data_IF_206743149951
#
_entry.id   IF_206743149951
#
_cell.length_a   1.000
_cell.length_b   1.000
_cell.length_c   1.000
_cell.angle_alpha   90.00
_cell.angle_beta   90.00
_cell.angle_gamma   90.00
#
_symmetry.space_group_name_H-M   'P 1'
#
loop_
_entity.id
_entity.type
_entity.pdbx_description
1 polymer ?
#
# COMPACT_ATOMS: atom_id res chain seq x y z
N UNK A 1 13.96 -15.65 4.06
CA UNK A 1 14.42 -14.59 4.18
C UNK A 1 15.08 -13.97 5.42
N UNK A 2 15.81 -14.69 6.01
CA UNK A 2 16.54 -15.27 7.42
C UNK A 2 17.80 -15.45 7.32
N UNK A 3 18.78 -14.77 7.98
CA UNK A 3 19.97 -14.71 8.55
C UNK A 3 20.34 -14.62 9.72
N UNK A 4 21.37 -15.27 10.11
CA UNK A 4 21.79 -14.89 11.48
C UNK A 4 22.94 -13.48 11.51
N UNK A 5 22.98 -12.81 12.63
CA UNK A 5 24.24 -12.11 12.59
C UNK A 5 25.57 -12.72 12.82
N UNK A 6 25.95 -13.51 13.18
CA UNK A 6 27.27 -14.01 12.85
C UNK A 6 27.18 -14.90 11.47
N UNK A 7 26.55 -15.02 10.50
CA UNK A 7 26.37 -15.42 8.98
C UNK A 7 26.93 -14.16 8.30
N UNK A 8 26.53 -12.54 8.76
CA UNK A 8 27.01 -11.84 7.65
C UNK A 8 27.83 -11.51 8.70
N UNK A 9 28.48 -11.35 9.75
CA UNK A 9 29.76 -10.90 10.25
C UNK A 9 31.30 -11.66 9.48
N UNK A 10 30.51 -12.73 9.29
CA UNK A 10 31.75 -13.82 9.13
C UNK A 10 32.00 -13.96 7.91
N UNK A 11 30.99 -14.29 6.66
CA UNK A 11 30.84 -14.65 5.73
C UNK A 11 30.35 -14.16 4.87
N UNK A 12 29.15 -13.47 4.95
CA UNK A 12 28.41 -12.65 3.52
C UNK A 12 28.30 -10.97 4.33
N UNK A 13 29.43 -10.75 3.26
CA UNK A 13 29.42 -9.42 2.58
C UNK A 13 28.29 -8.50 1.96
N UNK A 14 27.78 -9.64 0.89
CA UNK A 14 26.56 -9.88 0.29
C UNK A 14 25.68 -10.99 -0.15
N UNK A 15 24.15 -10.54 -0.14
CA UNK A 15 22.88 -11.51 0.03
C UNK A 15 22.04 -11.04 -0.89
N UNK A 16 22.52 -11.56 -2.02
CA UNK A 16 21.15 -12.10 -3.12
C UNK A 16 19.96 -12.82 -2.45
N UNK A 17 18.65 -12.32 -3.04
CA UNK A 17 17.57 -13.23 -2.53
C UNK A 17 16.79 -13.53 -3.62
N UNK A 18 15.64 -14.36 -3.95
CA UNK A 18 14.62 -14.37 -4.76
C UNK A 18 13.90 -15.60 -4.16
N UNK A 19 12.44 -15.25 -3.59
CA UNK A 19 11.88 -16.12 -2.81
C UNK A 19 10.35 -15.75 -3.20
N UNK A 20 9.89 -16.69 -2.96
CA UNK A 20 7.79 -16.55 -3.44
C UNK A 20 7.56 -16.57 -1.66
N UNK A 21 6.90 -15.58 -1.30
CA UNK A 21 6.30 -15.88 0.41
C UNK A 21 4.59 -15.62 0.18
N UNK A 22 4.66 -16.18 1.39
CA UNK A 22 3.22 -16.78 1.46
C UNK A 22 3.00 -15.44 3.31
N UNK A 23 2.33 -14.76 3.20
CA UNK A 23 1.92 -13.83 4.07
C UNK A 23 0.24 -14.33 4.44
N UNK A 24 0.40 -14.17 6.12
CA UNK A 24 -1.01 -14.59 6.65
C UNK A 24 -1.81 -13.54 6.83
N UNK A 25 -3.31 -13.72 6.56
CA UNK A 25 -4.33 -12.49 6.78
C UNK A 25 -3.83 -12.07 8.25
N UNK A 26 -3.40 -12.80 9.05
CA UNK A 26 -3.27 -12.08 10.87
C UNK A 26 -2.23 -11.41 10.47
N UNK A 27 -1.12 -11.46 9.59
CA UNK A 27 -0.08 -10.22 9.66
C UNK A 27 -0.60 -8.96 9.01
N UNK A 28 -1.36 -9.09 8.17
CA UNK A 28 -2.16 -8.01 7.55
C UNK A 28 -2.94 -7.44 8.48
N UNK A 29 -2.68 -6.43 9.36
CA UNK A 29 -3.44 -5.74 10.29
C UNK A 29 -4.88 -5.23 10.27
N UNK A 30 -5.81 -5.76 10.74
CA UNK A 30 -7.09 -5.64 10.23
C UNK A 30 -7.86 -4.21 10.14
N UNK A 31 -7.48 -3.44 9.54
CA UNK A 31 -7.69 -1.99 9.50
C UNK A 31 -6.67 -1.15 8.56
N UNK A 32 -6.42 -2.23 7.21
CA UNK A 32 -5.71 -1.91 5.94
C UNK A 32 -6.10 -1.24 5.03
N UNK A 33 -7.73 -1.93 4.42
CA UNK A 33 -8.59 -2.05 3.60
C UNK A 33 -8.08 -2.81 2.52
N UNK A 34 -7.36 -4.12 2.93
CA UNK A 34 -6.84 -5.06 1.94
C UNK A 34 -7.42 -6.02 2.82
N UNK A 35 -7.93 -7.16 1.98
CA UNK A 35 -8.81 -8.55 2.51
C UNK A 35 -7.73 -9.74 2.27
N UNK A 36 -6.39 -9.74 1.63
CA UNK A 36 -5.45 -10.37 1.25
C UNK A 36 -4.02 -9.99 0.29
N UNK A 37 -3.26 -10.63 0.14
CA UNK A 37 -2.05 -10.59 -0.63
C UNK A 37 -1.92 -11.83 -0.98
N UNK A 38 -1.48 -12.08 -2.80
CA UNK A 38 -1.30 -13.30 -3.47
C UNK A 38 -0.16 -13.55 -4.29
N UNK A 39 0.22 -14.79 -4.34
CA UNK A 39 1.31 -14.47 -5.67
C UNK A 39 2.31 -13.95 -5.33
N UNK A 40 2.61 -13.71 -3.84
CA UNK A 40 4.02 -12.62 -3.31
C UNK A 40 5.23 -13.51 -3.75
N UNK A 41 6.00 -12.44 -4.42
CA UNK A 41 7.36 -12.73 -4.87
C UNK A 41 8.31 -11.73 -4.35
N UNK A 42 9.35 -11.92 -3.68
CA UNK A 42 10.73 -10.61 -3.38
C UNK A 42 11.76 -11.18 -3.93
N UNK A 43 12.30 -10.23 -4.60
CA UNK A 43 13.57 -10.12 -5.02
C UNK A 43 15.00 -9.01 -4.44
N UNK A 44 16.08 -9.49 -4.05
CA UNK A 44 16.81 -8.31 -3.86
C UNK A 44 17.92 -8.56 -3.56
N UNK A 45 18.51 -7.42 -3.40
CA UNK A 45 20.10 -7.48 -2.49
C UNK A 45 20.47 -6.98 -1.58
N UNK A 46 21.27 -7.40 -0.59
CA UNK A 46 21.85 -6.74 0.89
C UNK A 46 23.13 -6.55 1.01
N UNK A 47 23.99 -6.03 1.72
CA UNK A 47 25.44 -5.87 1.51
C UNK A 47 25.32 -4.82 3.28
N UNK A 48 26.45 -5.68 3.85
CA UNK A 48 27.07 -4.97 5.19
C UNK A 48 28.17 -3.81 4.13
N UNK A 49 27.99 -2.92 5.00
CA UNK A 49 29.11 -1.33 4.74
C UNK A 49 30.25 -1.67 6.26
N UNK A 50 31.19 -1.79 6.48
CA UNK A 50 32.23 -2.37 7.11
C UNK A 50 32.64 -0.89 7.98
N UNK A 51 32.20 0.48 7.38
CA UNK A 51 32.23 1.40 8.09
C UNK A 51 31.36 1.80 8.93
N UNK A 52 30.23 1.23 9.01
CA UNK A 52 29.35 1.98 9.92
C UNK A 52 28.36 0.67 10.29
N UNK A 53 29.03 -0.40 10.04
CA UNK A 53 28.44 -1.73 10.36
C UNK A 53 26.55 -2.09 10.68
N UNK A 54 26.01 -1.20 9.44
CA UNK A 54 24.83 -1.25 8.86
C UNK A 54 24.56 -2.44 7.39
N UNK A 55 23.52 -2.83 8.15
CA UNK A 55 23.07 -4.16 6.66
C UNK A 55 21.86 -3.13 5.96
N UNK A 56 22.59 -2.71 4.74
CA UNK A 56 21.42 -2.19 3.63
C UNK A 56 20.96 -3.36 2.86
N UNK A 57 19.89 -3.22 2.09
CA UNK A 57 18.76 -4.21 1.96
C UNK A 57 18.20 -3.63 0.89
N UNK A 58 17.96 -3.29 -0.74
CA UNK A 58 17.26 -3.33 -2.05
C UNK A 58 16.47 -4.35 -1.61
N UNK A 59 14.52 -4.39 -2.42
CA UNK A 59 13.88 -5.37 -2.24
C UNK A 59 13.26 -4.75 -3.39
N UNK A 60 12.55 -5.52 -4.41
CA UNK A 60 11.62 -5.25 -5.08
C UNK A 60 10.28 -6.28 -4.62
N UNK A 61 9.36 -6.36 -4.65
CA UNK A 61 8.46 -6.90 -4.56
C UNK A 61 7.22 -6.56 -5.22
N UNK A 62 6.92 -7.75 -5.42
CA UNK A 62 5.66 -8.26 -6.67
C UNK A 62 4.82 -9.25 -6.08
N UNK A 63 3.62 -9.19 -6.60
CA UNK A 63 2.38 -9.79 -6.33
C UNK A 63 0.66 -9.21 -6.59
N UNK A 64 -0.16 -10.00 -6.01
CA UNK A 64 -1.77 -9.45 -6.09
C UNK A 64 -2.15 -8.92 -4.64
N UNK A 65 -2.38 -7.47 -4.59
CA UNK A 65 -3.22 -7.59 -3.46
C UNK A 65 -5.13 -7.53 -3.64
N UNK A 66 -5.32 -7.93 -2.83
CA UNK A 66 -7.25 -8.47 -2.94
C UNK A 66 -7.74 -7.02 -1.93
N UNK A 67 -8.64 -6.15 -2.43
CA UNK A 67 -9.02 -5.10 -2.23
C UNK A 67 -10.79 -5.05 -1.90
N UNK A 68 -11.20 -4.36 -1.44
CA UNK A 68 -12.27 -4.53 -1.22
C UNK A 68 -12.73 -2.99 -2.06
N UNK A 69 -13.57 -3.12 -3.01
CA UNK A 69 -14.09 -2.09 -4.41
C UNK A 69 -14.81 -1.07 -3.21
N UNK A 70 -14.46 0.02 -3.61
CA UNK A 70 -14.93 1.01 -2.80
C UNK A 70 -16.06 1.65 -3.32
N UNK A 71 -17.44 1.06 -3.61
CA UNK A 71 -18.53 1.42 -4.17
C UNK A 71 -19.24 0.25 -4.16
N UNK A 72 -18.84 -1.09 -4.45
CA UNK A 72 -19.54 -2.17 -4.08
C UNK A 72 -19.12 -3.11 -3.21
N UNK A 73 -18.35 -3.15 -2.62
CA UNK A 73 -17.63 -3.46 -1.05
C UNK A 73 -17.10 -4.73 -1.90
N UNK A 74 -17.21 -5.39 -3.28
CA UNK A 74 -16.45 -6.83 -3.61
C UNK A 74 -15.35 -6.62 -3.78
N UNK A 75 -14.66 -8.06 -3.23
CA UNK A 75 -13.27 -7.93 -4.20
C UNK A 75 -12.53 -7.74 -5.21
N UNK A 76 -11.74 -6.81 -5.41
CA UNK A 76 -10.96 -7.08 -6.60
C UNK A 76 -9.61 -6.93 -6.92
N UNK A 77 -8.58 -7.33 -7.22
CA UNK A 77 -7.22 -7.11 -7.67
C UNK A 77 -6.56 -6.15 -8.51
N UNK A 78 -5.95 -6.06 -7.06
CA UNK A 78 -4.49 -4.64 -7.03
C UNK A 78 -3.44 -5.17 -7.39
N UNK A 79 -2.70 -4.63 -8.67
CA UNK A 79 -1.27 -5.18 -8.92
C UNK A 79 -0.64 -4.53 -7.83
N UNK A 80 0.68 -5.43 -7.22
CA UNK A 80 1.85 -4.89 -6.38
C UNK A 80 2.96 -5.17 -7.13
N UNK A 81 3.76 -3.85 -6.81
CA UNK A 81 4.82 -3.52 -7.81
C UNK A 81 6.00 -2.64 -6.92
N UNK A 82 6.52 -2.86 -6.14
CA UNK A 82 7.25 -1.63 -5.26
C UNK A 82 8.42 -2.23 -4.67
N UNK A 83 9.51 -1.12 -4.98
CA UNK A 83 11.05 -1.01 -4.56
C UNK A 83 10.83 0.03 -3.28
N UNK A 84 11.56 -1.41 -2.25
CA UNK A 84 11.76 -0.71 -1.05
C UNK A 84 13.17 -0.57 -0.82
N UNK A 85 13.92 0.32 0.23
CA UNK A 85 14.89 0.33 0.54
C UNK A 85 15.33 0.51 2.44
N UNK A 86 15.58 -0.24 2.71
CA UNK A 86 15.62 -0.80 4.23
C UNK A 86 17.21 -0.78 4.77
N UNK A 87 17.05 -0.54 6.06
CA UNK A 87 18.34 0.10 6.25
C UNK A 87 18.54 -0.76 8.07
N UNK A 88 19.13 -2.05 8.23
CA UNK A 88 19.48 -2.62 9.68
C UNK A 88 20.56 -2.14 10.39
N UNK A 89 20.21 -1.71 11.84
CA UNK A 89 21.45 -1.54 12.41
C UNK A 89 21.06 -2.81 14.03
N UNK A 90 22.96 -2.75 14.19
CA UNK A 90 22.96 -3.90 15.53
C UNK A 90 23.41 -3.33 16.25
N UNK A 91 23.25 -2.12 16.71
CA UNK A 91 23.14 -1.06 18.05
C UNK A 91 22.15 -0.33 18.07
N UNK A 92 21.38 -0.01 19.32
CA UNK A 92 20.92 0.88 19.75
C UNK A 92 21.13 2.75 18.97
N UNK A 93 20.75 3.39 18.02
CA UNK A 93 20.89 4.53 17.55
C UNK A 93 19.76 5.10 17.68
N UNK A 94 19.96 6.64 17.70
CA UNK A 94 19.29 8.19 17.53
C UNK A 94 18.76 8.29 16.02
N UNK A 95 18.72 7.59 15.30
CA UNK A 95 19.01 7.83 13.73
C UNK A 95 17.36 6.90 13.62
N UNK A 96 16.52 7.96 12.60
CA UNK A 96 15.07 7.38 12.01
C UNK A 96 15.18 7.00 11.13
N UNK A 97 14.02 6.14 10.78
CA UNK A 97 13.91 5.28 9.33
C UNK A 97 14.86 3.85 9.04
N UNK A 98 15.77 3.40 10.73
CA UNK A 98 16.34 2.36 10.82
C UNK A 98 15.95 1.43 11.78
N UNK A 99 16.42 0.12 11.04
CA UNK A 99 15.92 -0.96 12.14
C UNK A 99 16.57 -1.70 12.57
N UNK A 100 16.27 -1.71 14.03
CA UNK A 100 17.20 -2.14 15.18
C UNK A 100 16.63 -3.55 15.27
N UNK A 101 17.84 -4.68 14.66
CA UNK A 101 18.25 -5.64 15.27
C UNK A 101 18.45 -6.21 16.34
N UNK A 102 17.21 -6.43 17.47
CA UNK A 102 17.24 -7.02 18.76
C UNK A 102 17.68 -8.36 18.68
N UNK A 103 17.25 -9.26 18.17
CA UNK A 103 17.93 -10.84 17.81
C UNK A 103 18.86 -11.60 17.26
N UNK A 104 19.26 -12.58 17.61
CA UNK A 104 20.07 -12.46 16.61
C UNK A 104 20.17 -12.95 15.30
N UNK A 105 18.92 -12.88 14.42
CA UNK A 105 18.55 -12.99 13.72
C UNK A 105 18.22 -12.12 12.94
N UNK A 106 18.32 -11.23 11.67
CA UNK A 106 17.86 -10.43 10.52
C UNK A 106 16.80 -11.06 9.57
N UNK A 107 15.28 -10.61 9.92
CA UNK A 107 14.33 -11.12 9.52
C UNK A 107 13.82 -9.92 8.84
N UNK A 108 13.29 -9.69 7.09
CA UNK A 108 12.97 -9.27 6.33
C UNK A 108 11.45 -9.33 6.17
N UNK A 109 11.33 -10.22 6.58
CA UNK A 109 9.53 -10.29 6.66
C UNK A 109 9.41 -9.22 7.08
N UNK A 110 9.18 -8.39 8.36
CA UNK A 110 8.06 -7.15 9.00
C UNK A 110 8.42 -6.02 7.48
N UNK A 111 9.75 -5.85 7.21
CA UNK A 111 10.27 -5.07 6.62
C UNK A 111 8.83 -4.54 4.81
N UNK A 112 8.83 -6.23 4.31
CA UNK A 112 8.47 -6.74 3.52
C UNK A 112 6.62 -6.43 3.92
N UNK A 113 6.06 -6.82 4.85
CA UNK A 113 4.90 -6.60 4.80
C UNK A 113 4.30 -4.87 5.36
N UNK A 114 5.65 -4.27 6.04
CA UNK A 114 5.39 -3.01 6.04
C UNK A 114 5.25 -2.34 4.85
N UNK A 115 6.18 -2.86 3.47
CA UNK A 115 6.10 -1.91 2.37
C UNK A 115 5.32 -2.16 1.61
N UNK A 116 4.42 -3.46 1.62
CA UNK A 116 3.21 -4.13 0.87
C UNK A 116 2.14 -3.02 1.41
N UNK A 117 2.02 -3.00 3.01
CA UNK A 117 0.64 -2.17 3.59
C UNK A 117 1.35 -0.42 3.38
N UNK A 118 2.29 -0.04 3.26
CA UNK A 118 2.38 1.58 2.34
C UNK A 118 1.74 1.89 1.12
N UNK A 119 1.63 0.18 -0.29
CA UNK A 119 1.38 0.51 -1.11
C UNK A 119 -0.67 0.52 -1.49
N UNK A 120 -1.14 0.09 -0.14
CA UNK A 120 -2.47 -0.20 0.12
C UNK A 120 -3.25 1.32 -0.57
N UNK A 121 -3.89 1.13 -1.65
CA UNK A 121 -4.94 2.47 -2.15
C UNK A 121 -5.44 2.85 -1.13
N UNK A 122 -5.90 3.96 -1.26
CA UNK A 122 -7.26 4.85 -0.27
C UNK A 122 -8.40 4.25 -0.97
N UNK A 123 -8.33 4.41 -2.09
CA UNK A 123 -9.43 3.89 -2.56
C UNK A 123 -9.50 2.85 -4.23
N UNK A 124 -9.88 2.26 -4.54
CA UNK A 124 -9.76 1.55 -5.66
C UNK A 124 -11.37 0.90 -6.06
N UNK A 125 -11.68 1.16 -7.37
CA UNK A 125 -13.08 0.65 -8.00
C UNK A 125 -12.74 0.05 -9.38
N UNK A 126 -13.89 -0.65 -9.58
CA UNK A 126 -13.70 -1.25 -11.50
C UNK A 126 -15.13 -0.82 -11.55
N UNK A 127 -15.76 -0.63 -10.41
CA UNK A 127 -17.93 -0.02 -11.37
C UNK A 127 -17.64 1.22 -12.18
N UNK A 128 -18.51 0.38 -13.16
CA UNK A 128 -18.51 1.32 -14.51
C UNK A 128 -19.92 2.73 -14.47
N UNK A 129 -19.58 3.66 -14.68
CA UNK A 129 -20.89 4.38 -14.85
C UNK A 129 -21.96 3.92 -15.00
N UNK A 130 -23.33 4.04 -14.44
CA UNK A 130 -24.49 3.24 -14.45
C UNK A 130 -24.85 1.97 -13.96
N UNK A 131 -23.80 1.52 -12.84
CA UNK A 131 -23.78 0.01 -12.36
C UNK A 131 -23.81 0.53 -10.69
N UNK A 132 -23.79 1.97 -10.23
CA UNK A 132 -23.15 2.10 -8.91
C UNK A 132 -24.72 1.95 -8.21
N UNK A 133 -24.65 1.18 -6.52
CA UNK A 133 -25.91 0.90 -6.15
C UNK A 133 -26.21 2.54 -5.75
N UNK A 134 -27.74 1.85 -5.82
CA UNK A 134 -28.93 2.64 -5.84
C UNK A 134 -30.00 2.03 -4.42
N UNK A 135 -30.28 3.42 -3.66
CA UNK A 135 -32.03 2.55 -2.55
C UNK A 135 -32.72 3.57 -2.60
N UNK A 136 -33.85 3.44 -2.17
CA UNK A 136 -34.57 4.35 -1.44
C UNK A 136 -34.27 5.95 -0.76
N UNK A 137 -34.08 6.76 -1.94
CA UNK A 137 -33.72 8.32 -1.36
C UNK A 137 -31.99 8.54 -1.41
N UNK A 138 -31.24 7.46 -1.31
CA UNK A 138 -29.48 7.83 -1.87
C UNK A 138 -29.71 7.32 -2.87
N UNK A 139 -28.41 7.77 -3.97
CA UNK A 139 -27.76 7.16 -5.26
C UNK A 139 -26.51 8.05 -5.06
N UNK A 140 -25.49 7.05 -5.35
CA UNK A 140 -24.27 7.11 -5.80
C UNK A 140 -23.78 7.96 -6.84
N UNK A 141 -23.17 9.13 -7.17
CA UNK A 141 -22.52 9.54 -8.37
C UNK A 141 -20.97 9.90 -8.48
N UNK A 142 -20.73 9.86 -9.95
CA UNK A 142 -19.59 10.60 -10.19
C UNK A 142 -19.24 11.98 -9.74
N UNK A 143 -18.16 12.26 -9.82
CA UNK A 143 -18.14 13.74 -9.73
C UNK A 143 -18.76 14.61 -11.42
N UNK A 144 -18.90 14.32 -12.23
CA UNK A 144 -18.96 14.75 -13.39
C UNK A 144 -20.95 14.76 -13.39
N UNK A 145 -21.12 13.52 -12.40
CA UNK A 145 -22.92 13.16 -12.58
C UNK A 145 -23.28 14.51 -11.60
N UNK A 146 -22.49 14.45 -10.59
CA UNK A 146 -22.54 15.71 -9.53
C UNK A 146 -22.72 16.81 -9.85
N UNK A 147 -21.34 17.38 -10.92
CA UNK A 147 -21.81 18.76 -11.17
C UNK A 147 -23.04 18.61 -11.88
N UNK A 148 -23.30 18.16 -12.89
CA UNK A 148 -24.42 17.67 -13.92
C UNK A 148 -25.61 17.93 -13.36
N UNK A 149 -26.05 17.36 -12.25
CA UNK A 149 -27.05 17.59 -11.75
C UNK A 149 -27.39 18.49 -10.42
N UNK A 150 -26.36 19.47 -10.31
CA UNK A 150 -26.18 20.59 -9.93
C UNK A 150 -26.61 22.28 -11.10
N UNK A 151 -25.97 21.78 -11.97
CA UNK A 151 -26.54 22.98 -13.03
C UNK A 151 -27.51 22.89 -13.91
N UNK A 152 -28.48 22.29 -13.44
CA UNK A 152 -29.55 22.45 -13.40
C UNK A 152 -30.40 22.42 -12.46
N UNK A 153 -29.76 22.57 -11.13
CA UNK A 153 -30.39 23.26 -9.89
C UNK A 153 -30.34 24.42 -9.26
N UNK A 154 -30.61 25.13 -10.10
CA UNK A 154 -30.87 26.78 -9.66
C UNK A 154 -31.30 26.80 -7.60
N UNK A 155 -30.75 27.24 -7.16
CA UNK A 155 -30.79 27.87 -6.16
C UNK A 155 -32.51 28.41 -5.95
N UNK A 156 -33.11 27.97 -5.19
CA UNK A 156 -34.21 28.77 -5.28
C UNK A 156 -34.49 30.71 -4.47
N UNK A 157 -33.73 30.82 -4.04
CA UNK A 157 -32.63 32.17 -3.18
C UNK A 157 -32.68 32.82 -4.80
N UNK A 158 -32.06 32.04 -5.82
CA UNK A 158 -31.15 32.75 -6.76
C UNK A 158 -32.14 32.90 -8.07
N UNK A 159 -33.31 31.84 -8.05
CA UNK A 159 -34.26 32.20 -9.31
C UNK A 159 -34.94 33.30 -9.39
N UNK A 160 -35.18 34.49 -8.72
CA UNK A 160 -35.81 35.88 -9.11
C UNK A 160 -34.61 36.57 -10.23
N UNK A 161 -32.97 36.18 -9.63
CA UNK A 161 -32.35 36.83 -10.74
C UNK A 161 -32.05 36.58 -11.80
N UNK A 162 -32.90 35.11 -12.78
CA UNK A 162 -33.47 34.98 -13.64
C UNK A 162 -33.91 36.07 -14.38
N UNK A 163 -34.55 37.24 -13.66
CA UNK A 163 -35.48 38.12 -14.51
C UNK A 163 -34.69 39.60 -14.62
N UNK A 164 -33.72 39.50 -14.15
CA UNK A 164 -32.61 40.82 -14.27
C UNK A 164 -31.74 40.43 -15.86
N UNK A 165 -32.11 39.54 -16.47
CA UNK A 165 -30.81 38.80 -17.42
C UNK A 165 -31.15 39.60 -18.96
N UNK A 166 -32.81 39.63 -18.69
CA UNK A 166 -33.11 39.72 -20.21
C UNK A 166 -33.70 41.35 -20.54
N UNK A 167 -32.93 42.17 -20.32
CA UNK A 167 -33.34 43.53 -20.46
C UNK A 167 -31.69 44.26 -21.23
#
# INVERSE_FOLDING_TARGET
>A
MKWTKTEFLRDLQNVDFDEDVVIENDELKNDTGILSVEDVHVEGHGYIDDEDDCFYVDMHITGTMICPDAITNEPIEVPLDVESQETYVFEETDEDGVRLVTSEVVDLMPAVIDAILLEVPLQVTEAVEGEYPHGDGWQIFTEAEYQESRKDQLDPRLAGLKQFKNE
#
